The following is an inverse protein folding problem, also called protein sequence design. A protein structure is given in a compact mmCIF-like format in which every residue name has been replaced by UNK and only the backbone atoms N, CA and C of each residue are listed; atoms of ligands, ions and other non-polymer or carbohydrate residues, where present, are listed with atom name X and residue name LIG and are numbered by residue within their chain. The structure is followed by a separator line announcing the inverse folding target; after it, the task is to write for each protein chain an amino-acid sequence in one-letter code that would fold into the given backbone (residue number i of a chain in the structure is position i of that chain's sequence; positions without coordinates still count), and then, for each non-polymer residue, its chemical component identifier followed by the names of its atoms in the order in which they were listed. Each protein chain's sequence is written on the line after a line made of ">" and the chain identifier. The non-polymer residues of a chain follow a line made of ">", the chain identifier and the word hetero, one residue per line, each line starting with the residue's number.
data_IF_073313072617
#
_entry.id   IF_073313072617
#
_cell.length_a   1.000
_cell.length_b   1.000
_cell.length_c   1.000
_cell.angle_alpha   90.00
_cell.angle_beta   90.00
_cell.angle_gamma   90.00
#
_symmetry.space_group_name_H-M   'P 1'
#
loop_
_entity.id
_entity.type
_entity.pdbx_description
1 polymer ?
#
# COMPACT_ATOMS: atom_id res chain seq x y z
N UNK A 1 0.29 -1.27 34.50
CA UNK A 1 -0.13 -1.80 33.22
C UNK A 1 0.96 -0.71 32.28
N UNK A 2 1.15 -1.37 30.95
CA UNK A 2 2.21 -1.27 30.22
C UNK A 2 1.41 0.03 28.95
N UNK A 3 1.78 1.46 28.74
CA UNK A 3 0.83 1.83 27.59
C UNK A 3 0.32 0.92 26.24
N UNK A 4 1.70 0.23 26.10
CA UNK A 4 1.33 -0.45 24.51
C UNK A 4 -0.13 -1.30 24.87
N UNK A 5 -0.42 -2.01 26.09
CA UNK A 5 -1.50 -2.81 25.96
C UNK A 5 -3.09 -2.04 25.63
N UNK A 6 -2.84 -0.35 26.44
CA UNK A 6 -4.00 0.27 25.86
C UNK A 6 -4.05 0.63 24.18
N UNK A 7 -2.97 1.12 23.80
CA UNK A 7 -2.63 1.10 22.61
C UNK A 7 -3.53 -0.08 21.61
N UNK A 8 -3.35 -1.03 21.85
CA UNK A 8 -3.63 -2.05 21.08
C UNK A 8 -5.39 -2.33 21.54
N UNK A 9 -5.44 -2.12 22.54
CA UNK A 9 -7.36 -2.29 22.75
C UNK A 9 -8.03 -1.52 22.36
N UNK A 10 -7.62 -0.41 22.48
CA UNK A 10 -8.27 1.14 21.86
C UNK A 10 -7.98 0.79 20.34
N UNK A 11 -6.98 0.53 19.37
CA UNK A 11 -6.60 0.05 17.92
C UNK A 11 -7.83 -1.00 17.82
N UNK A 12 -8.25 -1.98 18.49
CA UNK A 12 -9.03 -2.89 17.98
C UNK A 12 -10.90 -2.30 18.58
N UNK A 13 -11.15 -1.62 19.34
CA UNK A 13 -12.00 -1.13 19.30
C UNK A 13 -12.36 -0.17 18.26
N UNK A 14 -11.95 0.53 18.11
CA UNK A 14 -11.60 1.75 17.11
C UNK A 14 -12.15 0.55 15.19
N UNK A 15 -11.54 -0.14 15.13
CA UNK A 15 -11.04 -0.92 13.76
C UNK A 15 -12.68 -1.38 14.00
N UNK A 16 -12.86 -2.13 14.94
CA UNK A 16 -14.01 -3.49 15.05
C UNK A 16 -15.27 -2.49 15.00
N UNK A 17 -15.15 -1.36 15.48
CA UNK A 17 -16.63 -0.76 15.53
C UNK A 17 -16.86 -0.49 13.75
N UNK A 18 -16.10 -0.76 13.41
CA UNK A 18 -16.55 -0.54 11.70
C UNK A 18 -16.20 -1.58 10.69
N UNK A 19 -15.48 -2.54 11.23
CA UNK A 19 -15.38 -3.83 10.31
C UNK A 19 -15.43 -4.87 11.20
N UNK A 20 -15.58 -6.26 10.76
CA UNK A 20 -16.00 -7.52 11.22
C UNK A 20 -14.56 -7.83 12.54
N UNK A 21 -13.60 -7.63 11.79
CA UNK A 21 -12.37 -8.00 12.27
C UNK A 21 -11.25 -6.71 11.97
N UNK A 22 -10.12 -6.88 12.50
CA UNK A 22 -9.18 -6.38 12.36
C UNK A 22 -8.56 -6.70 11.31
N UNK A 23 -8.53 -8.13 11.08
CA UNK A 23 -8.01 -8.26 9.81
C UNK A 23 -8.67 -8.20 8.25
N UNK A 24 -10.21 -8.39 8.64
CA UNK A 24 -11.07 -8.02 7.50
C UNK A 24 -10.61 -6.04 6.96
N UNK A 25 -10.64 -5.17 8.70
CA UNK A 25 -9.95 -3.76 7.84
C UNK A 25 -8.42 -4.35 7.21
N UNK A 26 -7.59 -4.87 7.92
CA UNK A 26 -6.13 -5.07 7.06
C UNK A 26 -6.66 -5.67 5.45
N UNK A 27 -7.15 -6.12 5.38
CA UNK A 27 -7.40 -6.80 4.16
C UNK A 27 -8.53 -5.76 3.21
N UNK A 28 -9.02 -5.24 3.50
CA UNK A 28 -10.09 -3.53 2.59
C UNK A 28 -9.11 -2.11 2.72
N UNK A 29 -8.39 -1.77 3.36
CA UNK A 29 -7.14 -1.07 3.60
C UNK A 29 -6.04 -1.44 2.44
N UNK A 30 -5.57 -2.53 2.05
CA UNK A 30 -5.02 -3.12 1.19
C UNK A 30 -5.55 -3.25 -0.22
N UNK A 31 -6.98 -3.00 -0.31
CA UNK A 31 -7.39 -3.29 -1.16
C UNK A 31 -7.65 -2.02 -2.04
N UNK A 32 -7.87 -0.80 -1.14
CA UNK A 32 -7.48 0.39 -1.35
C UNK A 32 -6.37 0.88 -1.92
N UNK A 33 -5.32 0.80 -0.87
CA UNK A 33 -4.01 0.62 -1.22
C UNK A 33 -3.53 0.80 -2.88
N UNK A 34 -4.00 -1.06 -3.50
CA UNK A 34 -3.85 -1.82 -4.16
C UNK A 34 -4.25 -0.92 -5.48
N UNK A 35 -6.06 -0.56 -5.27
CA UNK A 35 -6.87 0.17 -6.48
C UNK A 35 -6.23 1.39 -6.64
N UNK A 36 -5.11 2.21 -5.45
CA UNK A 36 -5.08 3.59 -5.59
C UNK A 36 -3.88 3.33 -6.56
N UNK A 37 -3.15 2.75 -6.22
CA UNK A 37 -1.47 2.14 -6.97
C UNK A 37 -2.28 1.98 -8.68
N UNK A 38 -3.40 1.63 -8.88
CA UNK A 38 -3.40 1.08 -10.26
C UNK A 38 -3.73 2.75 -10.78
N UNK A 39 -4.30 3.46 -9.75
CA UNK A 39 -4.65 4.91 -10.35
C UNK A 39 -3.27 5.70 -10.66
N UNK A 40 -2.52 5.28 -9.77
CA UNK A 40 -0.84 6.01 -9.89
C UNK A 40 -0.07 5.32 -11.26
N UNK A 41 -0.40 4.09 -11.16
CA UNK A 41 0.23 3.22 -12.67
C UNK A 41 -0.66 4.20 -13.81
N UNK A 42 -1.55 4.56 -13.93
CA UNK A 42 -2.32 4.62 -15.15
C UNK A 42 -2.10 6.14 -15.28
N UNK A 43 -1.94 7.07 -13.66
CA UNK A 43 -1.51 8.73 -14.61
C UNK A 43 -0.40 8.79 -14.50
N UNK A 44 0.73 7.94 -13.90
CA UNK A 44 2.32 8.10 -14.45
C UNK A 44 2.41 7.80 -15.79
N UNK A 45 1.69 7.13 -16.36
CA UNK A 45 1.93 6.57 -17.95
C UNK A 45 1.33 7.58 -18.56
N UNK A 46 0.32 8.40 -18.17
CA UNK A 46 -0.53 9.20 -19.27
C UNK A 46 -0.13 10.42 -19.07
N UNK A 47 1.22 11.00 -17.80
CA UNK A 47 2.05 12.21 -17.98
C UNK A 47 3.33 11.43 -18.84
N UNK A 48 3.33 10.58 -18.70
CA UNK A 48 4.86 10.45 -19.35
C UNK A 48 4.75 9.54 -21.33
N UNK A 49 3.10 10.21 -21.28
CA UNK A 49 3.19 9.78 -23.04
C UNK A 49 2.98 8.53 -23.78
N UNK A 50 2.69 7.70 -22.80
CA UNK A 50 2.50 6.16 -23.17
C UNK A 50 1.21 5.90 -22.72
N UNK A 51 0.02 6.52 -22.49
CA UNK A 51 -1.61 6.10 -22.63
C UNK A 51 -1.96 7.62 -23.24
N UNK A 52 -2.55 7.57 -24.63
CA UNK A 52 -2.51 8.58 -25.09
C UNK A 52 -4.47 9.01 -25.21
N UNK A 53 -4.87 7.35 -24.80
CA UNK A 53 -6.45 7.24 -24.77
C UNK A 53 -7.26 8.23 -23.84
N UNK A 54 -6.67 8.24 -22.81
CA UNK A 54 -6.82 9.04 -21.52
C UNK A 54 -7.34 10.67 -21.81
N UNK A 55 -8.19 11.34 -22.14
CA UNK A 55 -8.40 12.42 -22.30
C UNK A 55 -8.37 13.06 -21.13
N UNK A 56 -7.50 13.55 -20.49
CA UNK A 56 -7.34 14.41 -19.04
C UNK A 56 -6.58 15.33 -19.26
N UNK A 57 -6.85 16.61 -18.89
CA UNK A 57 -5.89 17.74 -18.76
C UNK A 57 -4.23 17.52 -18.35
N UNK A 58 -3.80 18.27 -18.82
CA UNK A 58 -1.99 17.76 -18.10
C UNK A 58 -2.12 18.22 -16.37
N UNK A 59 -2.42 19.05 -16.24
CA UNK A 59 -2.56 19.73 -14.61
C UNK A 59 -3.63 19.29 -13.72
N UNK A 60 -4.68 18.21 -14.50
CA UNK A 60 -5.53 17.59 -13.92
C UNK A 60 -4.80 15.88 -13.50
N UNK A 61 -4.12 15.78 -14.40
CA UNK A 61 -4.04 14.24 -14.15
C UNK A 61 -2.66 14.48 -13.06
N UNK A 62 -1.81 15.43 -13.35
CA UNK A 62 -0.76 15.77 -12.17
C UNK A 62 -1.63 15.84 -10.56
N UNK A 63 -2.79 16.49 -10.47
CA UNK A 63 -3.59 16.95 -9.27
C UNK A 63 -3.83 15.45 -8.78
N UNK A 64 -4.47 14.37 -9.71
CA UNK A 64 -4.82 13.29 -9.18
C UNK A 64 -4.05 12.02 -8.93
N UNK A 65 -2.54 12.24 -9.63
CA UNK A 65 -1.73 11.85 -9.32
C UNK A 65 -0.94 11.39 -7.59
N UNK A 66 -0.88 13.14 -7.58
CA UNK A 66 -0.26 13.43 -6.31
C UNK A 66 -1.22 12.93 -5.26
N UNK A 67 -2.49 13.36 -5.36
CA UNK A 67 -3.64 12.84 -4.56
C UNK A 67 -3.88 11.43 -3.92
N UNK A 68 -3.98 10.90 -4.92
CA UNK A 68 -4.09 9.25 -4.63
C UNK A 68 -2.60 8.76 -4.62
N UNK A 69 -1.51 8.82 -4.81
CA UNK A 69 -0.42 9.03 -4.22
C UNK A 69 -0.50 9.01 -2.66
N UNK A 70 -0.68 10.07 -2.19
CA UNK A 70 -0.59 10.30 -0.85
C UNK A 70 -1.85 9.21 0.21
N UNK A 71 -3.11 9.37 -0.62
CA UNK A 71 -3.51 8.25 -0.02
C UNK A 71 -3.85 6.92 0.10
N UNK A 72 -3.16 6.34 -1.28
CA UNK A 72 -2.34 5.02 -0.87
C UNK A 72 -1.08 4.99 0.43
N UNK A 73 -0.54 5.76 0.05
CA UNK A 73 0.21 5.97 1.44
C UNK A 73 -0.41 5.88 2.67
N UNK A 74 -1.32 6.54 3.01
CA UNK A 74 -1.93 6.63 4.45
C UNK A 74 -2.89 5.90 4.32
N UNK A 75 -3.40 4.57 3.30
CA UNK A 75 -4.08 3.69 3.32
C UNK A 75 -3.17 2.27 3.82
N UNK A 76 -2.05 2.91 3.36
CA UNK A 76 -0.62 1.41 4.03
C UNK A 76 -0.39 1.67 5.02
N UNK A 77 -0.51 2.62 6.09
CA UNK A 77 -0.10 2.69 7.80
C UNK A 77 -1.26 2.53 8.51
N UNK A 78 -2.85 1.85 8.46
CA UNK A 78 -3.16 1.17 9.59
C UNK A 78 -2.84 -0.08 8.96
N UNK A 79 -2.11 -0.72 7.76
CA UNK A 79 -2.02 -1.95 7.35
C UNK A 79 -0.48 -2.29 7.99
N UNK A 80 0.58 -1.47 8.05
CA UNK A 80 1.80 -1.49 8.39
C UNK A 80 1.41 -1.86 10.01
N UNK A 81 0.99 -0.65 10.38
CA UNK A 81 0.58 -0.54 11.94
C UNK A 81 0.16 -2.43 11.98
N UNK A 82 -1.13 -2.16 11.83
CA UNK A 82 -1.68 -4.14 12.33
C UNK A 82 -0.12 -5.15 11.65
N UNK A 83 0.55 -5.02 11.22
CA UNK A 83 1.64 -5.95 10.65
C UNK A 83 2.56 -5.84 11.86
N UNK A 84 3.47 -4.64 11.71
CA UNK A 84 4.20 -4.94 12.73
C UNK A 84 4.28 -4.75 14.11
N UNK A 85 3.09 -4.25 14.96
CA UNK A 85 2.99 -4.14 16.03
C UNK A 85 2.34 -5.05 16.40
N UNK A 86 1.09 -5.62 15.77
CA UNK A 86 0.50 -6.87 16.23
C UNK A 86 0.80 -8.33 16.39
N UNK A 87 1.20 -8.54 14.93
CA UNK A 87 1.39 -9.78 14.24
C UNK A 87 3.00 -10.14 14.50
N UNK A 88 3.37 -8.61 13.97
CA UNK A 88 5.06 -9.05 13.92
C UNK A 88 5.74 -9.46 12.55
N UNK A 89 6.99 -9.65 12.82
CA UNK A 89 7.80 -10.26 11.17
C UNK A 89 7.47 -11.75 11.66
N UNK A 90 6.97 -12.36 11.02
CA UNK A 90 7.13 -14.01 10.96
C UNK A 90 7.35 -14.66 9.58
N UNK A 91 7.96 -16.19 9.61
CA UNK A 91 8.28 -16.26 8.38
C UNK A 91 7.69 -18.14 8.36
N UNK A 92 6.34 -18.47 8.61
CA UNK A 92 6.13 -19.98 9.38
C UNK A 92 6.21 -20.75 8.17
N UNK A 93 5.65 -19.72 6.69
CA UNK A 93 5.75 -20.13 5.22
C UNK A 93 6.01 -19.59 4.56
N UNK A 94 6.33 -20.18 3.49
CA UNK A 94 6.75 -18.61 2.41
C UNK A 94 5.66 -17.59 1.69
N UNK A 95 4.39 -17.80 2.11
CA UNK A 95 3.78 -16.55 1.55
C UNK A 95 4.11 -15.82 2.67
N UNK A 96 3.91 -15.70 4.03
CA UNK A 96 4.34 -14.54 5.12
C UNK A 96 5.56 -14.48 5.08
N UNK A 97 6.43 -15.45 4.82
CA UNK A 97 7.71 -14.39 4.81
C UNK A 97 8.02 -13.71 3.48
N UNK A 98 7.53 -14.16 2.23
CA UNK A 98 7.71 -12.85 1.04
C UNK A 98 6.51 -11.83 1.53
N UNK A 99 5.38 -11.97 2.29
CA UNK A 99 4.66 -11.15 2.98
C UNK A 99 5.75 -10.20 3.98
N UNK A 100 5.98 -10.50 4.71
CA UNK A 100 7.26 -9.64 5.70
C UNK A 100 8.46 -9.62 5.16
N UNK A 101 8.78 -9.97 4.24
CA UNK A 101 10.01 -8.99 3.30
C UNK A 101 10.03 -7.97 2.55
N UNK A 102 8.47 -7.89 2.08
CA UNK A 102 7.73 -7.09 0.93
C UNK A 102 7.44 -6.20 1.74
N UNK A 103 6.75 -6.28 2.81
CA UNK A 103 6.07 -5.21 3.73
C UNK A 103 7.40 -4.56 4.72
N UNK A 104 8.43 -5.35 4.73
CA UNK A 104 9.60 -3.83 5.39
C UNK A 104 9.78 -3.11 3.95
N UNK A 105 10.73 -3.95 2.74
CA UNK A 105 11.03 -3.25 1.96
C UNK A 105 10.02 -1.85 1.10
N UNK A 106 8.34 -1.68 1.22
CA UNK A 106 7.82 -1.04 0.70
C UNK A 106 8.07 0.57 1.03
N UNK A 107 8.42 0.59 2.30
CA UNK A 107 8.68 2.10 2.93
C UNK A 107 10.01 2.07 2.69
N UNK A 108 10.95 1.33 2.31
CA UNK A 108 12.33 2.20 2.08
C UNK A 108 12.67 2.56 0.42
N UNK A 109 11.21 2.11 -0.31
CA UNK A 109 11.18 2.24 -1.80
C UNK A 109 10.45 3.35 -1.69
N UNK A 110 9.42 3.60 -1.09
CA UNK A 110 8.84 4.96 -0.69
C UNK A 110 9.89 5.67 -0.24
N UNK A 111 10.38 5.84 0.35
CA UNK A 111 11.57 6.77 1.03
C UNK A 111 12.89 7.33 0.19
N UNK A 112 13.24 5.82 -0.92
CA UNK A 112 13.60 6.25 -2.34
C UNK A 112 13.19 7.20 -3.27
N UNK A 113 12.13 7.09 -3.33
CA UNK A 113 10.96 7.70 -4.55
C UNK A 113 10.89 9.26 -3.84
N UNK A 114 11.00 9.27 -2.78
CA UNK A 114 10.77 11.13 -1.92
C UNK A 114 12.24 11.73 -2.33
N UNK A 115 13.38 10.82 -1.96
CA UNK A 115 14.67 11.33 -2.20
C UNK A 115 14.76 11.60 -3.57
N UNK A 116 14.32 10.73 -4.83
CA UNK A 116 14.39 10.96 -6.33
C UNK A 116 13.71 11.75 -6.77
N UNK A 117 12.73 12.09 -6.45
CA UNK A 117 11.89 13.27 -6.43
C UNK A 117 11.96 14.64 -6.55
N UNK A 118 13.53 14.77 -5.56
CA UNK A 118 14.27 16.38 -5.08
C UNK A 118 14.97 15.85 -5.53
N UNK A 119 15.46 15.30 -6.06
CA UNK A 119 16.99 15.08 -6.96
C UNK A 119 17.14 14.90 -8.18
N UNK A 120 17.25 16.30 -9.00
CA UNK A 120 16.98 16.63 -10.29
C UNK A 120 18.48 16.31 -10.88
N UNK A 121 19.30 15.99 -10.56
CA UNK A 121 20.55 15.29 -10.71
C UNK A 121 20.52 13.75 -11.69
N UNK A 122 19.45 13.11 -11.19
CA UNK A 122 19.39 11.55 -11.25
C UNK A 122 18.53 11.34 -12.67
N UNK A 123 18.35 10.41 -13.72
CA UNK A 123 18.11 9.82 -15.10
C UNK A 123 16.82 9.95 -14.71
N UNK A 124 16.18 10.45 -15.64
CA UNK A 124 14.66 10.71 -16.02
C UNK A 124 13.66 9.26 -15.95
N UNK A 125 14.74 7.99 -16.10
CA UNK A 125 13.85 6.71 -16.03
C UNK A 125 13.86 6.58 -13.94
N UNK A 126 14.45 6.76 -13.41
CA UNK A 126 14.76 6.47 -11.97
C UNK A 126 13.38 6.43 -11.41
N UNK A 127 12.99 7.66 -11.65
CA UNK A 127 11.22 8.14 -11.11
C UNK A 127 10.10 7.17 -11.63
N UNK A 128 10.08 7.18 -12.30
CA UNK A 128 9.04 5.84 -12.99
C UNK A 128 9.67 4.11 -12.43
N UNK A 129 10.83 4.03 -12.65
CA UNK A 129 11.31 2.91 -12.25
C UNK A 129 10.87 2.53 -10.87
N UNK A 130 11.33 3.67 -9.70
CA UNK A 130 11.06 3.35 -8.37
C UNK A 130 9.29 3.57 -8.08
N UNK A 131 8.56 4.33 -9.02
CA UNK A 131 7.03 4.22 -8.98
C UNK A 131 6.66 2.72 -9.48
N UNK A 132 6.67 2.17 -9.97
CA UNK A 132 6.88 1.08 -10.24
C UNK A 132 6.64 -0.22 -9.53
N UNK A 133 8.11 -0.08 -9.03
CA UNK A 133 8.64 -0.74 -7.86
C UNK A 133 7.74 -0.60 -7.20
N UNK A 134 7.33 0.20 -6.56
CA UNK A 134 6.31 0.53 -5.47
C UNK A 134 5.28 0.09 -6.03
N UNK A 135 4.59 0.17 -7.03
CA UNK A 135 3.38 -0.27 -7.46
C UNK A 135 3.01 -2.04 -7.04
N UNK A 136 4.47 -2.93 -7.91
CA UNK A 136 4.53 -4.02 -7.94
C UNK A 136 4.73 -4.08 -6.25
N UNK A 137 5.29 -4.11 -5.66
CA UNK A 137 5.52 -4.78 -4.16
C UNK A 137 3.74 -4.29 -3.48
N UNK A 138 3.36 -3.61 -3.68
CA UNK A 138 1.62 -3.11 -3.31
C UNK A 138 1.07 -4.50 -3.68
N UNK A 139 1.28 -4.68 -5.20
CA UNK A 139 0.27 -5.57 -5.77
C UNK A 139 0.91 -6.98 -4.98
N UNK A 140 2.14 -7.66 -4.88
CA UNK A 140 2.17 -8.85 -4.12
C UNK A 140 2.21 -8.57 -2.71
N UNK A 141 2.30 -7.78 -2.14
CA UNK A 141 1.63 -7.34 -0.59
C UNK A 141 -0.16 -8.04 -0.73
N UNK A 142 -0.61 -7.37 -1.81
CA UNK A 142 -2.51 -7.83 -2.30
C UNK A 142 -2.70 -9.27 -1.82
N UNK A 143 -1.77 -9.43 -3.23
CA UNK A 143 -1.91 -10.67 -3.55
C UNK A 143 -1.05 -12.11 -2.50
N UNK A 144 -0.79 -11.28 -1.26
CA UNK A 144 0.08 -12.79 -0.65
C UNK A 144 -0.43 -12.36 0.74
N UNK A 145 -1.76 -11.30 1.07
CA UNK A 145 -2.51 -10.84 2.04
C UNK A 145 -3.91 -10.93 1.81
N UNK A 146 -4.62 -9.97 1.17
CA UNK A 146 -5.96 -9.63 0.86
C UNK A 146 -6.72 -10.91 0.03
N UNK A 147 -5.63 -11.06 -1.04
CA UNK A 147 -6.83 -12.11 -2.00
C UNK A 147 -6.78 -13.33 -1.27
N UNK A 148 -5.69 -13.78 -0.58
CA UNK A 148 -5.63 -15.07 0.36
C UNK A 148 -7.06 -14.68 1.49
N UNK A 149 -6.97 -14.35 2.29
CA UNK A 149 -7.93 -13.76 3.49
C UNK A 149 -9.28 -13.76 2.74
N UNK A 150 -9.66 -13.26 0.92
CA UNK A 150 -10.82 -13.37 0.33
C UNK A 150 -11.05 -14.40 0.07
N UNK A 151 -9.99 -15.28 -0.20
CA UNK A 151 -10.13 -16.80 -0.93
C UNK A 151 -10.24 -17.84 -0.06
N UNK A 152 -10.04 -17.75 1.07
CA UNK A 152 -9.38 -19.00 2.37
C UNK A 152 -10.30 -18.71 3.59
N UNK A 153 -10.51 -17.34 3.41
CA UNK A 153 -11.29 -17.08 5.07
C UNK A 153 -12.90 -17.01 4.68
N UNK A 154 -13.57 -18.13 4.86
CA UNK A 154 -15.34 -18.13 4.97
C UNK A 154 -15.55 -17.35 5.55
N UNK A 155 -16.56 -16.38 4.84
CA UNK A 155 -17.40 -15.44 5.84
C UNK A 155 -18.72 -16.34 5.23
N UNK A 156 -19.05 -16.71 6.75
CA UNK A 156 -20.10 -17.28 7.55
C UNK A 156 -21.32 -16.59 8.11
N UNK A 157 -22.29 -16.52 7.06
CA UNK A 157 -23.87 -16.19 7.53
C UNK A 157 -24.40 -17.68 8.07
#
# INVERSE_FOLDING_TARGET
>A
MLPLADVNESYTDIVTALFSSTIAAKAWFATAALALALVQVTTAARMWGRLTFLRMHGPVVARVHRWSGRLAFLFTLPVFFHCVTILGFETPDVRVAVHSLAGTFVYGVFAAKVLIVRDRSLPGWALPAAGLTMASIIALLWLTSSLWYFTNVRFGF
#
